data_IF_325005606390
#
_entry.id   IF_325005606390
#
_cell.length_a   1.000
_cell.length_b   1.000
_cell.length_c   1.000
_cell.angle_alpha   90.00
_cell.angle_beta   90.00
_cell.angle_gamma   90.00
#
_symmetry.space_group_name_H-M   'P 1'
#
loop_
_entity.id
_entity.type
_entity.pdbx_description
1 polymer ?
#
# COMPACT_ATOMS: atom_id res chain seq x y z
N UNK A 1 27.05 -5.29 -8.74
CA UNK A 1 26.17 -5.76 -7.42
C UNK A 1 25.44 -6.98 -7.98
N UNK A 2 25.68 -8.06 -6.81
CA UNK A 2 25.10 -9.19 -6.91
C UNK A 2 23.43 -9.39 -6.77
N UNK A 3 22.57 -8.57 -7.23
CA UNK A 3 21.45 -9.07 -7.18
C UNK A 3 20.65 -10.45 -7.40
N UNK A 4 21.98 -11.16 -7.97
CA UNK A 4 22.19 -12.46 -8.83
C UNK A 4 22.25 -13.53 -7.28
N UNK A 5 23.34 -13.13 -6.34
CA UNK A 5 23.23 -13.53 -4.75
C UNK A 5 22.44 -13.58 -4.48
N UNK A 6 22.09 -12.18 -3.95
CA UNK A 6 20.89 -12.31 -2.99
C UNK A 6 19.39 -12.87 -3.08
N UNK A 7 18.88 -12.32 -4.42
CA UNK A 7 17.81 -13.37 -4.45
C UNK A 7 17.82 -14.36 -4.77
N UNK A 8 19.17 -15.06 -5.14
CA UNK A 8 19.00 -16.35 -5.05
C UNK A 8 19.21 -17.18 -3.51
N UNK A 9 19.58 -16.21 -2.64
CA UNK A 9 19.44 -16.93 -1.23
C UNK A 9 18.17 -16.50 -0.22
N UNK A 10 17.29 -15.92 -1.31
CA UNK A 10 15.93 -15.38 -0.22
C UNK A 10 15.06 -16.75 -0.39
N UNK A 11 14.31 -17.00 0.32
CA UNK A 11 13.32 -18.07 0.29
C UNK A 11 12.35 -17.73 -0.17
N UNK A 12 11.70 -18.72 -1.09
CA UNK A 12 10.30 -18.50 -1.74
C UNK A 12 9.27 -18.17 -0.93
N UNK A 13 8.53 -16.90 -1.74
CA UNK A 13 7.52 -16.61 -0.78
C UNK A 13 6.09 -17.44 -1.57
N UNK A 14 5.39 -17.52 -0.39
CA UNK A 14 3.93 -18.65 -0.81
C UNK A 14 2.92 -18.05 -0.12
N UNK A 15 1.85 -17.13 -0.72
CA UNK A 15 0.51 -16.45 0.03
C UNK A 15 -0.02 -17.89 1.56
N UNK A 16 0.27 -18.76 0.95
CA UNK A 16 -0.46 -20.27 2.05
C UNK A 16 0.76 -20.30 3.13
N UNK A 17 2.03 -19.30 3.52
CA UNK A 17 2.94 -20.10 4.20
C UNK A 17 3.24 -18.53 4.82
N UNK A 18 3.65 -18.59 5.65
CA UNK A 18 4.47 -17.44 6.45
C UNK A 18 6.03 -17.09 6.19
N UNK A 19 6.42 -16.02 5.85
CA UNK A 19 8.02 -16.11 5.79
C UNK A 19 9.21 -16.70 6.64
N UNK A 20 9.76 -17.31 5.94
CA UNK A 20 10.80 -17.62 6.54
C UNK A 20 11.64 -17.09 7.43
N UNK A 21 12.24 -15.93 7.43
CA UNK A 21 12.75 -14.68 7.80
C UNK A 21 11.93 -13.71 8.44
N UNK A 22 12.71 -13.12 9.35
CA UNK A 22 12.12 -11.50 9.60
C UNK A 22 12.23 -10.19 8.31
N UNK A 23 11.72 -9.22 8.96
CA UNK A 23 11.58 -8.73 8.31
C UNK A 23 12.81 -7.62 8.04
N UNK A 24 13.68 -7.75 9.68
CA UNK A 24 14.72 -7.17 10.66
C UNK A 24 16.13 -7.77 9.24
N UNK A 25 15.87 -9.24 9.46
CA UNK A 25 16.92 -10.20 8.68
C UNK A 25 16.77 -9.75 7.09
N UNK A 26 15.60 -9.65 6.30
CA UNK A 26 16.06 -8.81 5.13
C UNK A 26 16.21 -7.26 4.92
N UNK A 27 15.97 -6.68 5.91
CA UNK A 27 17.07 -5.09 5.78
C UNK A 27 18.33 -5.37 6.06
N UNK A 28 18.78 -6.25 7.14
CA UNK A 28 20.39 -6.68 7.29
C UNK A 28 21.18 -7.37 5.80
N UNK A 29 20.19 -7.81 4.96
CA UNK A 29 20.57 -8.48 3.74
C UNK A 29 20.64 -7.04 2.40
N UNK A 30 19.45 -6.41 3.18
CA UNK A 30 19.30 -4.61 1.93
C UNK A 30 20.64 -4.33 2.32
N UNK A 31 21.09 -3.88 3.67
CA UNK A 31 22.17 -3.00 3.90
C UNK A 31 23.42 -3.07 3.92
N UNK A 32 23.89 -4.88 3.51
CA UNK A 32 25.08 -5.11 3.27
C UNK A 32 25.38 -5.38 1.75
N UNK A 33 24.45 -5.65 0.95
CA UNK A 33 24.42 -6.01 -0.25
C UNK A 33 24.18 -4.86 -1.52
N UNK A 34 23.38 -3.74 -0.73
CA UNK A 34 22.53 -2.54 -2.24
C UNK A 34 23.52 -1.49 -2.15
N UNK A 35 23.25 -0.76 -3.04
CA UNK A 35 24.34 0.94 -3.38
C UNK A 35 23.13 1.41 -2.26
N UNK A 36 23.22 2.84 -2.62
CA UNK A 36 22.94 3.96 -1.94
C UNK A 36 21.64 4.06 -2.74
N UNK A 37 21.57 3.64 -3.87
CA UNK A 37 20.30 4.04 -5.29
C UNK A 37 19.72 3.36 -4.99
N UNK A 38 19.78 2.17 -4.59
CA UNK A 38 19.02 0.74 -4.49
C UNK A 38 18.00 0.98 -3.34
N UNK A 39 18.83 1.31 -2.47
CA UNK A 39 18.52 1.72 -1.12
C UNK A 39 17.51 2.85 -0.74
N UNK A 40 18.11 3.80 -1.69
CA UNK A 40 16.85 5.18 -1.98
C UNK A 40 15.75 4.61 -2.82
N UNK A 41 15.53 3.55 -3.53
CA UNK A 41 14.14 2.66 -4.03
C UNK A 41 13.47 1.94 -2.99
N UNK A 42 14.08 1.32 -2.17
CA UNK A 42 13.60 1.01 -0.94
C UNK A 42 13.14 1.76 -0.03
N UNK A 43 14.19 2.54 -0.13
CA UNK A 43 13.65 3.87 0.95
C UNK A 43 11.31 4.04 0.62
N UNK A 44 11.82 4.53 -0.83
CA UNK A 44 10.77 5.15 -0.94
C UNK A 44 9.45 4.22 -0.64
N UNK A 45 9.74 2.85 -1.08
CA UNK A 45 8.84 2.14 -1.55
C UNK A 45 7.78 1.86 0.27
N UNK A 46 9.10 2.27 1.00
CA UNK A 46 8.48 2.20 2.67
C UNK A 46 7.79 3.73 2.84
N UNK A 47 8.17 4.59 2.19
CA UNK A 47 7.59 5.86 2.47
C UNK A 47 5.85 5.63 2.91
N UNK A 48 5.02 4.77 1.62
CA UNK A 48 3.95 4.56 1.80
C UNK A 48 3.37 4.28 3.48
N UNK A 49 4.09 3.42 3.20
CA UNK A 49 3.85 2.37 5.09
C UNK A 49 4.60 3.54 6.62
N UNK A 50 5.27 4.88 6.26
CA UNK A 50 5.17 5.78 6.83
C UNK A 50 4.07 6.36 7.04
N UNK A 51 2.89 7.11 5.54
CA UNK A 51 1.82 7.38 5.81
C UNK A 51 0.64 6.52 6.62
N UNK A 52 0.64 5.35 6.34
CA UNK A 52 0.03 4.38 6.80
C UNK A 52 0.42 4.24 8.81
N UNK A 53 1.27 4.33 9.30
CA UNK A 53 2.37 4.84 10.25
C UNK A 53 1.92 5.84 11.01
N UNK A 54 1.43 6.57 10.35
CA UNK A 54 1.01 7.93 10.81
C UNK A 54 -0.14 8.02 11.24
N UNK A 55 -1.12 7.32 9.93
CA UNK A 55 -2.84 7.38 10.28
C UNK A 55 -3.35 6.36 11.45
N UNK A 56 -2.32 5.40 11.90
CA UNK A 56 -2.38 4.31 12.68
C UNK A 56 -2.00 5.19 14.17
N UNK A 57 -1.14 6.21 13.81
CA UNK A 57 -1.18 7.10 15.08
C UNK A 57 -1.85 7.90 15.49
N UNK A 58 -2.84 8.60 14.15
CA UNK A 58 -3.57 9.41 14.60
C UNK A 58 -4.91 8.40 15.80
N UNK A 59 -5.28 7.51 15.14
CA UNK A 59 -6.03 6.54 15.66
C UNK A 59 -6.02 5.79 17.05
N UNK A 60 -4.91 6.01 17.33
CA UNK A 60 -4.26 5.38 18.46
C UNK A 60 -3.45 3.99 18.25
N UNK A 61 -3.24 3.57 17.36
CA UNK A 61 -2.73 1.72 17.35
C UNK A 61 -1.32 2.17 16.95
N UNK A 62 -1.28 0.53 17.04
CA UNK A 62 0.29 -0.07 16.70
C UNK A 62 0.97 0.31 15.82
N UNK A 63 2.15 0.83 15.61
CA UNK A 63 2.65 1.34 14.40
C UNK A 63 3.45 0.32 13.72
N UNK A 64 3.50 0.23 12.63
CA UNK A 64 4.12 -1.26 11.69
C UNK A 64 5.86 -0.84 11.76
N UNK A 65 7.16 -1.79 11.55
CA UNK A 65 8.27 -1.69 11.44
C UNK A 65 8.79 -1.63 9.85
N UNK A 66 7.35 -1.48 8.76
CA UNK A 66 7.82 -1.75 7.57
C UNK A 66 7.96 -0.05 6.97
N UNK A 67 7.45 1.07 7.80
CA UNK A 67 8.14 2.46 7.56
C UNK A 67 9.19 2.20 7.45
N UNK A 68 9.93 3.53 7.26
CA UNK A 68 11.34 4.26 7.60
C UNK A 68 11.70 4.50 9.03
N UNK A 69 10.48 5.07 9.77
CA UNK A 69 10.79 5.60 11.03
C UNK A 69 9.99 5.18 12.21
N UNK A 70 10.71 4.95 13.13
CA UNK A 70 10.05 4.57 14.21
C UNK A 70 8.61 5.75 14.80
N UNK A 71 8.37 4.97 16.03
CA UNK A 71 7.33 5.72 16.77
C UNK A 71 7.80 7.26 17.62
N UNK A 72 9.23 6.88 18.15
CA UNK A 72 9.46 8.46 18.28
C UNK A 72 10.17 9.15 17.48
N UNK A 73 10.70 8.56 15.73
CA UNK A 73 10.95 9.58 15.10
C UNK A 73 9.21 10.47 14.42
N UNK A 74 8.30 9.05 14.47
CA UNK A 74 7.05 9.35 14.05
C UNK A 74 6.60 11.06 14.73
N UNK A 75 6.89 10.44 16.02
CA UNK A 75 6.10 11.82 16.89
C UNK A 75 7.07 13.35 16.62
N UNK A 76 8.28 13.16 16.03
CA UNK A 76 9.06 14.28 16.31
C UNK A 76 9.04 14.90 14.75
N UNK A 77 8.19 14.29 13.91
CA UNK A 77 8.38 14.42 12.67
C UNK A 77 7.84 15.70 12.14
N UNK A 78 7.42 16.66 12.57
CA UNK A 78 7.08 17.88 12.53
C UNK A 78 8.20 18.98 12.74
N UNK A 79 9.09 18.50 13.58
CA UNK A 79 10.44 19.19 13.41
C UNK A 79 11.81 18.55 12.42
N UNK A 80 11.29 17.75 11.25
CA UNK A 80 12.50 16.76 10.52
C UNK A 80 12.01 17.80 9.12
N UNK A 81 13.18 18.45 8.83
CA UNK A 81 13.53 18.90 7.80
C UNK A 81 13.28 18.23 6.28
N UNK A 82 13.42 16.78 6.67
CA UNK A 82 13.37 15.80 5.50
C UNK A 82 12.44 15.08 4.78
N UNK A 83 11.12 15.25 5.41
CA UNK A 83 9.80 15.25 4.74
C UNK A 83 9.35 16.31 3.71
N UNK A 84 8.48 15.33 2.78
CA UNK A 84 8.18 16.04 1.41
C UNK A 84 7.31 17.52 1.84
N UNK A 85 7.19 18.04 1.77
CA UNK A 85 6.47 19.44 2.32
C UNK A 85 4.70 19.15 2.08
N UNK A 86 4.52 18.10 1.55
CA UNK A 86 2.57 18.63 1.50
C UNK A 86 2.19 17.39 2.92
N UNK A 87 3.04 16.72 3.66
CA UNK A 87 2.84 16.59 4.90
C UNK A 87 3.47 17.28 5.68
N UNK A 88 4.45 18.30 6.16
CA UNK A 88 3.82 19.51 6.96
C UNK A 88 2.22 20.81 6.19
N UNK A 89 2.20 20.78 4.95
CA UNK A 89 0.98 21.79 4.58
C UNK A 89 -0.12 20.71 5.59
N UNK A 90 -0.50 19.75 5.24
CA UNK A 90 -1.34 18.88 5.68
C UNK A 90 -1.27 19.60 7.46
N UNK A 91 -0.39 18.51 8.58
CA UNK A 91 -0.62 19.01 9.85
C UNK A 91 -0.48 20.41 9.75
N UNK A 92 -0.10 21.89 9.32
CA UNK A 92 -0.58 22.82 9.36
C UNK A 92 -2.02 23.37 9.15
N UNK A 93 -2.72 22.95 7.94
CA UNK A 93 -3.62 22.89 7.36
C UNK A 93 -4.97 22.39 8.53
N UNK A 94 -4.79 21.20 9.15
CA UNK A 94 -5.25 20.36 9.91
C UNK A 94 -5.00 20.58 11.36
N UNK A 95 -5.00 21.15 12.58
CA UNK A 95 -4.46 21.44 13.09
C UNK A 95 -5.11 20.47 14.45
N UNK A 96 -6.17 19.98 14.45
CA UNK A 96 -6.72 18.88 15.33
C UNK A 96 -6.88 17.52 14.92
N UNK A 97 -7.09 16.53 15.73
CA UNK A 97 -6.71 14.98 15.19
C UNK A 97 -7.67 14.64 14.61
N UNK A 98 -8.99 14.89 14.86
CA UNK A 98 -10.24 14.58 14.22
C UNK A 98 -10.19 14.86 13.11
N UNK A 99 -9.77 16.58 12.49
CA UNK A 99 -9.90 17.05 11.23
C UNK A 99 -8.79 16.34 10.53
N UNK A 100 -7.49 15.64 10.99
CA UNK A 100 -6.56 15.31 10.51
C UNK A 100 -7.22 13.82 10.17
N UNK A 101 -7.98 13.21 10.81
CA UNK A 101 -8.20 11.74 10.61
C UNK A 101 -9.60 11.77 9.82
N UNK A 102 -10.53 12.51 9.62
CA UNK A 102 -10.81 13.19 8.50
C UNK A 102 -10.50 13.09 7.27
N UNK A 103 -9.19 14.48 7.12
CA UNK A 103 -8.98 14.75 6.19
C UNK A 103 -7.65 13.41 5.74
N UNK A 104 -7.32 12.64 6.15
CA UNK A 104 -6.17 11.86 6.03
C UNK A 104 -5.73 11.27 4.69
N UNK A 105 -7.62 10.61 3.98
CA UNK A 105 -7.74 10.30 2.81
C UNK A 105 -6.64 12.19 1.26
N UNK A 106 -6.82 12.80 1.77
CA UNK A 106 -6.13 13.72 1.06
C UNK A 106 -4.55 13.65 1.16
N UNK A 107 -4.08 13.53 2.37
CA UNK A 107 -2.68 13.18 2.29
C UNK A 107 -2.15 12.30 1.67
N UNK A 108 -2.85 10.86 1.58
CA UNK A 108 -2.75 9.88 0.06
C UNK A 108 -3.03 10.43 -1.08
N UNK A 109 -4.13 10.92 -1.49
CA UNK A 109 -3.69 11.53 -2.51
C UNK A 109 -2.78 12.33 -3.33
N UNK A 110 -2.63 12.95 -2.23
CA UNK A 110 -1.05 14.01 -2.26
C UNK A 110 -0.43 13.02 -2.31
N UNK A 111 0.10 12.15 -1.73
CA UNK A 111 1.13 11.33 -1.93
C UNK A 111 1.21 10.18 -3.56
N UNK A 112 0.34 9.45 -3.81
CA UNK A 112 0.21 9.28 -4.91
C UNK A 112 0.45 10.19 -6.07
N UNK A 113 -0.31 10.78 -6.25
CA UNK A 113 0.03 12.14 -7.43
C UNK A 113 1.49 12.29 -7.40
N UNK A 114 2.26 12.85 -6.73
CA UNK A 114 4.09 12.66 -6.56
C UNK A 114 4.58 11.77 -7.22
N UNK A 115 4.17 10.43 -6.34
CA UNK A 115 4.54 9.14 -6.57
C UNK A 115 4.70 8.79 -8.55
N UNK A 116 3.31 9.04 -8.33
CA UNK A 116 3.29 8.60 -10.70
C UNK A 116 3.51 9.67 -11.51
N UNK A 117 4.25 10.94 -10.82
CA UNK A 117 5.04 11.53 -11.95
C UNK A 117 6.50 11.70 -12.08
N UNK A 118 6.76 10.43 -11.47
CA UNK A 118 8.44 9.23 -11.36
C UNK A 118 8.51 8.79 -12.71
N UNK A 119 9.11 7.51 -12.45
CA UNK A 119 9.30 6.62 -13.47
C UNK A 119 9.74 5.42 -13.05
N UNK A 120 10.16 4.49 -14.29
CA UNK A 120 10.74 2.77 -14.01
C UNK A 120 9.68 2.16 -12.86
N UNK A 121 9.68 1.82 -12.11
CA UNK A 121 9.59 0.48 -11.41
C UNK A 121 8.91 0.88 -10.31
N UNK A 122 9.34 1.98 -9.75
CA UNK A 122 8.45 2.58 -8.47
C UNK A 122 7.23 3.27 -8.78
N UNK A 123 7.27 4.44 -10.50
CA UNK A 123 5.90 4.46 -11.03
C UNK A 123 4.43 3.32 -11.18
N UNK A 124 4.96 2.07 -11.66
CA UNK A 124 4.37 1.10 -12.18
C UNK A 124 3.90 0.42 -10.86
N UNK A 125 5.19 0.36 -9.63
CA UNK A 125 4.33 -0.28 -8.18
C UNK A 125 3.24 0.64 -7.83
N UNK A 126 3.18 1.94 -7.47
CA UNK A 126 2.44 2.46 -6.47
C UNK A 126 1.09 3.05 -7.41
N UNK A 127 1.38 2.61 -9.15
CA UNK A 127 0.04 2.52 -10.16
C UNK A 127 -0.58 1.76 -9.75
N UNK A 128 -0.12 0.35 -9.44
CA UNK A 128 -0.98 -1.12 -9.10
C UNK A 128 -1.56 -0.59 -7.51
N UNK A 129 -0.71 -0.16 -6.63
CA UNK A 129 -1.11 -0.12 -5.31
C UNK A 129 -2.39 0.75 -5.37
N UNK A 130 -2.30 1.93 -5.94
CA UNK A 130 -3.12 2.79 -6.15
C UNK A 130 -4.58 2.58 -6.57
N UNK A 131 -4.62 2.06 -7.76
CA UNK A 131 -5.19 1.06 -8.73
C UNK A 131 -6.13 0.38 -7.71
N UNK A 132 -5.46 -0.47 -6.91
CA UNK A 132 -5.50 -2.13 -6.35
C UNK A 132 -6.81 -1.31 -5.14
N UNK A 133 -6.45 0.02 -4.89
CA UNK A 133 -6.83 1.11 -3.14
C UNK A 133 -8.22 1.52 -3.87
N UNK A 134 -8.00 2.31 -4.88
CA UNK A 134 -9.30 2.92 -5.62
C UNK A 134 -10.55 1.76 -5.88
N UNK A 135 -10.27 0.52 -6.05
CA UNK A 135 -11.44 -0.49 -7.18
C UNK A 135 -11.85 -1.19 -5.73
N UNK A 136 -10.76 -1.54 -4.53
CA UNK A 136 -11.61 -1.72 -2.88
C UNK A 136 -12.68 -0.54 -2.82
N UNK A 137 -12.41 1.02 -2.69
CA UNK A 137 -13.34 1.97 -2.12
C UNK A 137 -14.32 1.68 -3.23
N UNK A 138 -14.29 1.56 -4.83
CA UNK A 138 -15.11 1.80 -5.49
C UNK A 138 -16.21 0.24 -4.96
N UNK A 139 -15.59 -0.87 -4.76
CA UNK A 139 -16.41 -1.99 -4.58
C UNK A 139 -17.33 -1.97 -2.95
N UNK A 140 -16.37 -1.14 -2.32
CA UNK A 140 -17.39 -0.88 -0.89
C UNK A 140 -18.45 -0.07 -0.93
N UNK A 141 -18.31 1.01 -1.55
CA UNK A 141 -18.87 2.02 -1.78
C UNK A 141 -20.23 1.42 -2.29
N UNK A 142 -20.29 0.77 -3.27
CA UNK A 142 -21.54 0.09 -3.81
C UNK A 142 -21.96 -0.93 -2.86
N UNK A 143 -21.29 -1.60 -2.11
CA UNK A 143 -21.99 -2.62 -1.35
C UNK A 143 -22.61 -1.99 -0.09
N UNK A 144 -21.91 -0.93 0.51
CA UNK A 144 -22.39 0.08 1.55
C UNK A 144 -23.40 0.89 1.11
N UNK A 145 -24.11 0.81 0.02
CA UNK A 145 -24.44 2.28 -0.22
C UNK A 145 -24.16 3.62 -0.12
N UNK A 146 -22.25 3.92 0.32
CA UNK A 146 -21.86 5.06 0.25
C UNK A 146 -21.72 5.79 -0.98
N UNK A 147 -21.44 7.73 -0.67
CA UNK A 147 -21.59 8.57 -1.84
C UNK A 147 -19.82 8.15 -2.17
N UNK A 148 -20.06 7.56 -3.06
CA UNK A 148 -18.80 7.70 -4.16
C UNK A 148 -17.78 8.89 -4.18
N UNK A 149 -18.39 10.35 -4.68
CA UNK A 149 -18.14 11.24 -4.59
C UNK A 149 -17.20 11.94 -3.37
N UNK A 150 -18.22 11.60 -2.44
CA UNK A 150 -17.35 12.03 -1.52
C UNK A 150 -16.10 11.16 -0.50
N UNK A 151 -16.11 9.81 -1.11
CA UNK A 151 -15.04 9.36 -0.80
C UNK A 151 -13.68 9.33 -2.13
N UNK A 152 -13.87 10.16 -2.61
CA UNK A 152 -13.27 10.59 -3.75
C UNK A 152 -13.28 12.08 -4.34
N UNK A 153 -13.09 12.93 -2.92
CA UNK A 153 -13.42 14.48 -3.52
C UNK A 153 -11.78 14.58 -3.65
N UNK A 154 -11.06 14.05 -3.05
CA UNK A 154 -9.28 14.35 -3.14
C UNK A 154 -8.96 13.84 -4.24
N UNK A 155 -9.03 13.05 -4.80
CA UNK A 155 -8.77 12.47 -6.01
C UNK A 155 -8.61 13.49 -7.52
N UNK A 156 -8.19 13.48 -8.49
CA UNK A 156 -8.07 14.02 -9.99
C UNK A 156 -9.28 13.60 -10.16
N UNK A 157 -10.65 14.32 -10.90
CA UNK A 157 -11.34 13.64 -11.28
C UNK A 157 -10.41 13.52 -13.02
N UNK A 158 -9.69 14.09 -13.48
CA UNK A 158 -9.21 13.59 -15.31
C UNK A 158 -8.77 12.32 -14.83
N UNK A 159 -7.92 12.11 -13.69
CA UNK A 159 -7.41 10.41 -13.73
C UNK A 159 -8.41 9.44 -14.77
N UNK A 160 -7.61 8.57 -15.35
CA UNK A 160 -8.79 7.58 -16.11
C UNK A 160 -9.02 6.46 -15.00
N UNK A 161 -8.73 6.08 -13.80
CA UNK A 161 -9.38 5.83 -12.58
C UNK A 161 -10.55 6.14 -12.35
N UNK A 162 -10.20 7.22 -11.75
CA UNK A 162 -11.13 7.88 -10.69
C UNK A 162 -12.57 8.56 -11.41
N UNK A 163 -11.97 8.77 -13.09
CA UNK A 163 -12.93 9.20 -14.06
C UNK A 163 -14.17 7.55 -14.30
N UNK A 164 -13.44 6.47 -14.62
CA UNK A 164 -14.59 5.02 -14.75
C UNK A 164 -14.68 4.98 -13.39
N UNK A 165 -14.49 5.34 -12.14
CA UNK A 165 -15.08 4.80 -10.79
C UNK A 165 -16.52 5.90 -11.07
N UNK A 166 -16.15 7.18 -10.78
CA UNK A 166 -17.29 8.40 -10.97
C UNK A 166 -18.65 8.26 -12.58
N UNK A 167 -17.77 7.80 -13.15
CA UNK A 167 -19.15 7.56 -14.15
C UNK A 167 -20.27 6.35 -13.83
N UNK A 168 -20.04 5.10 -12.90
CA UNK A 168 -20.74 3.94 -12.75
C UNK A 168 -21.07 4.31 -11.37
N UNK A 169 -21.41 5.73 -10.57
CA UNK A 169 -21.92 5.98 -9.57
C UNK A 169 -23.49 5.81 -9.31
N UNK A 170 -24.01 5.40 -10.55
CA UNK A 170 -25.32 5.30 -10.72
C UNK A 170 -25.87 4.14 -11.31
N UNK A 171 -24.45 3.07 -11.54
CA UNK A 171 -24.92 1.51 -11.82
C UNK A 171 -25.07 0.72 -10.49
N UNK A 172 -25.94 -0.06 -10.75
CA UNK A 172 -26.08 -1.18 -9.56
C UNK A 172 -24.78 -1.96 -9.96
N UNK A 173 -24.62 -2.41 -10.55
CA UNK A 173 -23.34 -3.26 -10.51
C UNK A 173 -21.39 -2.41 -10.68
N UNK A 174 -20.77 -2.62 -10.08
CA UNK A 174 -19.69 -2.06 -10.54
C UNK A 174 -18.62 -2.73 -11.73
N UNK A 175 -17.96 -2.38 -12.33
CA UNK A 175 -17.07 -3.11 -13.59
C UNK A 175 -15.93 -2.47 -13.15
N UNK A 176 -14.51 -3.62 -12.72
CA UNK A 176 -13.27 -2.72 -12.76
C UNK A 176 -12.52 -2.67 -13.44
N UNK A 177 -11.47 -1.67 -13.98
CA UNK A 177 -10.99 -1.79 -14.60
C UNK A 177 -10.18 -2.72 -15.52
N UNK A 178 -9.09 -2.75 -16.80
CA UNK A 178 -8.62 -3.29 -16.98
C UNK A 178 -7.62 -4.04 -16.47
N UNK A 179 -7.41 -5.49 -16.09
CA UNK A 179 -6.63 -5.80 -15.35
C UNK A 179 -6.98 -6.46 -14.24
N UNK A 180 -8.05 -5.92 -13.52
CA UNK A 180 -8.42 -5.78 -12.42
C UNK A 180 -9.80 -6.73 -12.46
N UNK A 181 -10.37 -7.23 -13.12
CA UNK A 181 -11.54 -7.83 -13.69
C UNK A 181 -12.06 -9.13 -11.99
N UNK A 182 -10.60 -9.74 -11.74
CA UNK A 182 -10.83 -10.90 -10.90
C UNK A 182 -11.44 -10.51 -9.33
N UNK A 183 -11.24 -8.88 -9.37
CA UNK A 183 -11.40 -8.55 -8.11
C UNK A 183 -13.08 -8.53 -7.69
N UNK A 184 -13.84 -8.68 -8.26
CA UNK A 184 -15.34 -8.41 -8.85
C UNK A 184 -16.00 -10.10 -8.28
N UNK A 185 -15.37 -10.99 -8.56
CA UNK A 185 -15.93 -11.98 -8.32
C UNK A 185 -15.23 -12.30 -6.51
N UNK A 186 -14.03 -11.45 -6.28
CA UNK A 186 -13.49 -11.64 -4.70
C UNK A 186 -14.64 -10.78 -3.90
N UNK A 187 -14.85 -10.43 -4.29
CA UNK A 187 -15.93 -9.28 -3.46
C UNK A 187 -17.29 -9.93 -3.32
N UNK A 188 -17.78 -10.20 -4.75
CA UNK A 188 -19.49 -10.64 -4.56
C UNK A 188 -19.16 -11.99 -3.73
N UNK A 189 -18.14 -12.95 -3.70
CA UNK A 189 -18.16 -13.98 -2.78
C UNK A 189 -18.01 -13.75 -1.18
N UNK A 190 -17.00 -13.23 -1.09
CA UNK A 190 -16.42 -12.85 0.52
C UNK A 190 -16.78 -11.53 0.77
N UNK A 191 -17.55 -10.82 0.54
CA UNK A 191 -18.08 -9.48 1.10
C UNK A 191 -18.34 -9.60 2.82
N UNK A 192 -19.11 -10.32 2.97
CA UNK A 192 -19.75 -10.55 4.69
C UNK A 192 -18.79 -11.75 5.21
N UNK A 193 -17.55 -12.01 4.74
CA UNK A 193 -16.40 -12.55 5.21
C UNK A 193 -15.45 -11.73 5.30
N UNK A 194 -15.37 -10.68 6.13
CA UNK A 194 -13.83 -10.00 5.84
C UNK A 194 -12.79 -10.58 6.04
N UNK A 195 -12.82 -11.65 6.85
CA UNK A 195 -11.12 -12.13 6.96
C UNK A 195 -10.79 -12.94 5.46
N UNK A 196 -11.55 -13.64 5.03
CA UNK A 196 -11.51 -14.15 3.46
C UNK A 196 -11.47 -12.92 2.82
N UNK A 197 -12.59 -11.92 2.62
CA UNK A 197 -12.46 -10.89 1.75
C UNK A 197 -10.84 -9.97 1.76
N UNK A 198 -10.10 -10.07 3.01
CA UNK A 198 -8.68 -9.64 2.91
C UNK A 198 -8.01 -10.25 2.50
N UNK A 199 -8.05 -11.37 2.64
CA UNK A 199 -6.99 -12.68 2.21
C UNK A 199 -7.25 -13.05 0.79
N UNK A 200 -8.17 -12.95 0.43
CA UNK A 200 -8.41 -13.20 -1.03
C UNK A 200 -7.59 -12.07 -2.24
N UNK A 201 -8.25 -10.84 -1.75
CA UNK A 201 -7.38 -9.50 -1.89
C UNK A 201 -6.14 -9.00 -2.04
N UNK A 202 -5.59 -9.35 -0.97
CA UNK A 202 -4.03 -9.18 -0.81
C UNK A 202 -3.48 -10.62 -2.12
N UNK A 203 -4.47 -12.10 -1.96
CA UNK A 203 -3.63 -13.06 -2.70
C UNK A 203 -3.88 -12.68 -4.31
N UNK A 204 -4.67 -11.98 -4.68
CA UNK A 204 -5.01 -10.91 -5.97
C UNK A 204 -3.73 -10.39 -6.42
N UNK A 205 -3.49 -8.97 -5.60
CA UNK A 205 -2.13 -8.24 -5.35
C UNK A 205 -1.02 -9.04 -5.34
N UNK A 206 -1.03 -9.97 -4.56
CA UNK A 206 0.67 -10.86 -4.55
C UNK A 206 0.79 -11.41 -5.93
N UNK A 207 -0.27 -11.44 -6.34
CA UNK A 207 -0.02 -12.70 -7.86
C UNK A 207 -0.13 -11.77 -9.28
N UNK A 208 -0.35 -10.61 -8.34
CA UNK A 208 -0.36 -9.22 -9.81
C UNK A 208 0.72 -9.06 -9.35
N UNK A 209 1.43 -8.52 -8.68
CA UNK A 209 3.31 -8.18 -8.07
C UNK A 209 4.04 -9.52 -8.83
N UNK A 210 3.71 -10.91 -8.58
CA UNK A 210 4.40 -11.96 -9.08
C UNK A 210 4.23 -11.91 -10.61
N UNK A 211 3.09 -11.54 -11.52
CA UNK A 211 3.28 -11.56 -13.05
C UNK A 211 4.11 -10.36 -13.50
N UNK A 212 4.15 -9.29 -12.99
CA UNK A 212 5.18 -8.60 -13.30
C UNK A 212 6.70 -8.95 -12.92
N UNK A 213 6.69 -9.78 -12.09
CA UNK A 213 8.44 -10.35 -11.92
C UNK A 213 9.22 -11.10 -13.10
N UNK A 214 10.40 -10.19 -13.77
CA UNK A 214 11.28 -10.65 -14.05
C UNK A 214 11.82 -12.05 -14.21
N UNK A 215 12.11 -13.15 -14.89
CA UNK A 215 12.85 -14.09 -15.10
C UNK A 215 13.97 -13.91 -14.59
N UNK A 216 14.67 -12.74 -15.01
CA UNK A 216 15.83 -12.64 -14.14
C UNK A 216 16.22 -12.25 -12.77
N UNK A 217 17.23 -12.68 -12.19
CA UNK A 217 17.32 -12.59 -10.96
C UNK A 217 17.70 -10.90 -10.73
N UNK A 218 17.09 -10.22 -10.91
CA UNK A 218 17.76 -8.55 -11.11
C UNK A 218 17.12 -7.58 -9.94
N UNK A 219 17.49 -6.15 -10.51
CA UNK A 219 16.62 -5.03 -9.14
C UNK A 219 15.13 -5.13 -9.39
N UNK A 220 14.74 -5.52 -10.62
CA UNK A 220 12.69 -5.81 -10.30
C UNK A 220 12.48 -6.94 -9.39
N UNK A 221 13.25 -7.57 -9.76
CA UNK A 221 13.07 -9.25 -9.37
C UNK A 221 13.14 -8.60 -7.87
N UNK A 222 13.96 -8.40 -7.75
CA UNK A 222 14.02 -8.12 -5.52
C UNK A 222 13.33 -7.05 -5.24
N UNK A 223 12.84 -5.77 -5.91
CA UNK A 223 11.99 -4.91 -5.41
C UNK A 223 10.46 -5.82 -5.67
N UNK A 224 9.89 -6.55 -6.51
CA UNK A 224 8.74 -7.25 -6.63
C UNK A 224 8.95 -8.39 -5.20
N UNK A 225 9.90 -9.05 -5.01
CA UNK A 225 9.92 -10.09 -4.00
C UNK A 225 9.89 -9.15 -2.60
N UNK A 226 10.47 -7.44 -2.53
CA UNK A 226 10.30 -6.77 -0.79
C UNK A 226 8.82 -6.93 -0.98
N UNK A 227 8.47 -6.14 -1.72
CA UNK A 227 6.79 -5.67 -1.76
C UNK A 227 6.22 -7.15 -1.44
N UNK A 228 6.30 -7.97 -2.19
CA UNK A 228 5.15 -9.42 -1.71
C UNK A 228 5.65 -9.54 -0.64
N UNK A 229 7.16 -9.66 0.06
CA UNK A 229 7.52 -9.91 1.97
C UNK A 229 6.31 -9.57 2.99
N UNK A 230 6.40 -7.53 2.40
CA UNK A 230 5.69 -6.92 3.03
C UNK A 230 4.36 -7.14 3.31
N UNK A 231 3.79 -7.77 2.29
CA UNK A 231 1.96 -8.03 1.93
C UNK A 231 1.53 -9.11 2.62
N UNK A 232 3.09 -10.08 2.52
CA UNK A 232 3.13 -11.47 3.30
C UNK A 232 2.89 -11.41 4.84
N UNK A 233 4.23 -10.81 5.24
CA UNK A 233 4.16 -10.44 6.65
C UNK A 233 2.97 -9.70 7.34
N UNK A 234 2.46 -8.47 6.74
CA UNK A 234 1.26 -7.89 6.91
C UNK A 234 0.40 -9.08 7.12
N UNK A 235 0.24 -10.09 6.25
CA UNK A 235 -1.01 -10.81 6.51
C UNK A 235 -0.99 -11.79 7.23
N UNK A 236 0.17 -12.32 7.66
CA UNK A 236 0.12 -13.13 8.54
C UNK A 236 0.49 -12.47 9.95
N UNK A 237 0.75 -11.52 10.05
CA UNK A 237 0.57 -10.49 11.50
C UNK A 237 -0.59 -9.90 11.99
N UNK A 238 -1.56 -10.06 11.05
CA UNK A 238 -2.96 -9.52 11.12
C UNK A 238 -4.09 -10.75 11.35
N UNK A 239 -3.85 -12.24 11.08
CA UNK A 239 -4.00 -13.11 11.12
C UNK A 239 -3.63 -13.92 12.54
N UNK A 240 -2.62 -13.69 13.26
CA UNK A 240 -1.88 -13.55 15.13
C UNK A 240 -2.52 -12.99 15.32
N UNK A 241 -2.87 -11.27 15.37
CA UNK A 241 -3.28 -10.38 16.04
C UNK A 241 -4.26 -10.30 16.76
N UNK A 242 -5.09 -10.69 15.90
CA UNK A 242 -6.99 -10.33 15.78
C UNK A 242 -7.08 -8.94 15.66
N UNK A 243 -5.53 -8.10 15.11
CA UNK A 243 -6.17 -6.67 14.78
C UNK A 243 -6.90 -6.27 13.58
N UNK A 244 -7.41 -7.92 12.88
CA UNK A 244 -8.26 -7.06 11.44
C UNK A 244 -8.88 -6.65 11.77
N UNK A 245 -10.27 -6.00 12.50
CA UNK A 245 -11.35 -5.55 12.10
C UNK A 245 -10.21 -3.36 12.29
N UNK A 246 -9.08 -3.49 13.17
CA UNK A 246 -8.55 -2.23 12.93
C UNK A 246 -8.34 -1.75 11.87
N UNK A 247 -8.24 -2.51 10.56
CA UNK A 247 -7.14 -2.25 9.65
C UNK A 247 -8.45 -1.63 8.74
N UNK A 248 -9.53 -2.44 8.87
CA UNK A 248 -10.23 -2.37 7.28
C UNK A 248 -11.25 -0.80 7.54
N UNK A 249 -10.71 0.52 8.38
CA UNK A 249 -10.91 1.87 8.35
C UNK A 249 -9.88 2.52 8.88
#
# INVERSE_FOLDING_TARGET
>A
MYYVFVSSSLPRLNIHQEPSIAFEELMDLIELNFSRNDKKIIWQIRELFDLFNLQRQLYGYTISNFGNYNKKQLQDLLHLESLPSYIFDFFSDYQNPEEQKKHFPELLARFYREKLEGNGFLKKFYHLLRTFTLMQVAFRCKKIQRNVDRELEFEDTKDEIVHHILTQRDVAEFQPVDGFEKLKPIFDTYFEDPKKLYFETIKFLFNKLEAQKSVFLGKEYFFIYFAQFILLEKLYRSYVQEEFLKMLF
#
